data_IF_885931309269
#
_entry.id   IF_885931309269
#
_cell.length_a   1.000
_cell.length_b   1.000
_cell.length_c   1.000
_cell.angle_alpha   90.00
_cell.angle_beta   90.00
_cell.angle_gamma   90.00
#
_symmetry.space_group_name_H-M   'P 1'
#
loop_
_entity.id
_entity.type
_entity.pdbx_description
1 polymer ?
#
# COMPACT_ATOMS: atom_id res chain seq x y z
N UNK A 1 25.78 -13.09 6.20
CA UNK A 1 25.03 -13.21 5.57
C UNK A 1 24.66 -11.83 5.28
N UNK A 2 24.18 -11.56 3.67
CA UNK A 2 23.42 -10.46 3.25
C UNK A 2 21.92 -10.73 3.13
N UNK A 3 21.28 -9.64 3.66
CA UNK A 3 19.86 -9.94 3.93
C UNK A 3 18.91 -9.77 3.26
N UNK A 4 17.83 -10.63 2.41
CA UNK A 4 16.83 -11.21 1.40
C UNK A 4 16.62 -9.63 1.27
N UNK A 5 16.85 -9.49 -0.19
CA UNK A 5 14.95 -8.06 -0.92
C UNK A 5 13.94 -9.18 -1.23
N UNK A 6 13.22 -8.31 -0.47
CA UNK A 6 11.91 -8.25 -0.31
C UNK A 6 11.08 -7.17 -1.46
N UNK A 7 10.56 -8.14 -2.76
CA UNK A 7 9.95 -6.86 -4.05
C UNK A 7 8.58 -7.90 -4.08
N UNK A 8 7.28 -7.14 -3.53
CA UNK A 8 6.23 -7.35 -4.38
C UNK A 8 6.09 -8.08 -5.31
N UNK A 9 5.83 -9.28 -5.64
CA UNK A 9 5.54 -9.68 -7.32
C UNK A 9 5.91 -8.82 -8.37
N UNK A 10 6.95 -9.17 -8.92
CA UNK A 10 6.62 -8.56 -10.21
C UNK A 10 6.34 -9.43 -11.01
N UNK A 11 5.27 -9.16 -12.33
CA UNK A 11 4.68 -9.67 -13.02
C UNK A 11 6.19 -10.37 -14.61
N UNK A 12 7.03 -10.08 -14.44
CA UNK A 12 8.46 -10.12 -15.76
C UNK A 12 7.92 -8.83 -16.09
N UNK A 13 7.09 -7.65 -16.18
CA UNK A 13 7.25 -6.43 -16.98
C UNK A 13 8.02 -5.40 -16.65
N UNK A 14 8.53 -5.64 -15.47
CA UNK A 14 9.79 -4.46 -14.42
C UNK A 14 8.67 -3.31 -13.69
N UNK A 15 6.93 -3.45 -13.77
CA UNK A 15 6.39 -3.52 -12.84
C UNK A 15 5.82 -3.57 -11.84
N UNK A 16 5.91 -2.93 -10.58
CA UNK A 16 5.31 -3.30 -9.62
C UNK A 16 4.01 -4.46 -9.10
N UNK A 17 4.17 -5.20 -8.99
CA UNK A 17 2.90 -5.96 -8.69
C UNK A 17 2.15 -5.36 -7.78
N UNK A 18 0.94 -5.77 -8.29
CA UNK A 18 -0.16 -5.10 -8.39
C UNK A 18 -1.49 -6.04 -7.83
N UNK A 19 -2.32 -5.65 -6.32
CA UNK A 19 -3.30 -6.18 -5.82
C UNK A 19 -4.20 -5.28 -6.38
N UNK A 20 -4.94 -5.88 -7.07
CA UNK A 20 -6.34 -5.17 -7.88
C UNK A 20 -7.37 -5.66 -7.98
N UNK A 21 -8.63 -4.66 -6.97
CA UNK A 21 -9.97 -5.22 -7.11
C UNK A 21 -10.71 -4.11 -8.28
N UNK A 22 -11.17 -4.40 -9.15
CA UNK A 22 -11.98 -4.12 -10.02
C UNK A 22 -13.33 -3.95 -9.97
N UNK A 23 -14.47 -3.22 -10.42
CA UNK A 23 -15.73 -3.36 -10.28
C UNK A 23 -16.12 -2.81 -11.75
N UNK A 24 -15.59 -4.17 -12.90
CA UNK A 24 -16.08 -3.44 -14.28
C UNK A 24 -17.39 -2.72 -14.40
N UNK A 25 -17.68 -2.22 -15.92
CA UNK A 25 -18.93 -1.57 -16.36
C UNK A 25 -19.43 -3.16 -16.87
N UNK A 26 -20.63 -3.01 -16.03
CA UNK A 26 -21.91 -3.58 -16.48
C UNK A 26 -22.90 -3.04 -17.79
N UNK A 27 -23.43 -4.22 -17.97
CA UNK A 27 -24.06 -3.82 -18.84
C UNK A 27 -25.63 -3.34 -18.61
N UNK A 28 -25.60 -3.25 -17.58
CA UNK A 28 -26.95 -2.26 -16.59
C UNK A 28 -26.29 -2.16 -15.11
N UNK A 29 -26.47 -0.32 -14.57
CA UNK A 29 -26.10 0.17 -13.46
C UNK A 29 -26.02 -0.69 -12.14
N UNK A 30 -27.55 -1.06 -11.89
CA UNK A 30 -28.22 -1.79 -10.85
C UNK A 30 -27.74 -3.23 -10.41
N UNK A 31 -27.26 -4.09 -11.30
CA UNK A 31 -27.02 -5.72 -11.09
C UNK A 31 -25.85 -5.52 -11.00
N UNK A 32 -24.49 -4.88 -10.58
CA UNK A 32 -23.29 -5.51 -10.23
C UNK A 32 -23.19 -4.88 -8.99
N UNK A 33 -22.56 -5.75 -7.76
CA UNK A 33 -22.23 -5.23 -6.58
C UNK A 33 -21.26 -6.09 -5.88
N UNK A 34 -20.36 -5.54 -5.03
CA UNK A 34 -19.34 -5.89 -4.36
C UNK A 34 -20.26 -5.85 -2.78
N UNK A 35 -20.56 -7.05 -1.98
CA UNK A 35 -20.84 -6.88 -0.35
C UNK A 35 -20.27 -7.73 -0.08
N UNK A 36 -19.09 -6.87 0.86
CA UNK A 36 -18.33 -7.76 2.37
C UNK A 36 -18.62 -7.31 3.55
N UNK A 37 -19.46 -8.41 4.30
CA UNK A 37 -20.24 -8.36 5.68
C UNK A 37 -19.52 -7.61 6.67
N UNK A 38 -18.23 -7.54 6.40
CA UNK A 38 -17.13 -7.16 7.46
C UNK A 38 -15.81 -6.32 6.61
N UNK A 39 -14.85 -6.53 6.73
CA UNK A 39 -13.66 -6.23 6.17
C UNK A 39 -13.15 -6.22 5.11
N UNK A 40 -13.23 -5.38 3.90
CA UNK A 40 -12.02 -5.35 2.64
C UNK A 40 -10.82 -4.97 2.76
N UNK A 41 -9.85 -5.99 2.93
CA UNK A 41 -8.54 -5.67 2.73
C UNK A 41 -7.41 -6.23 1.66
N UNK A 42 -7.13 -5.36 1.41
CA UNK A 42 -6.25 -5.41 -0.39
C UNK A 42 -4.68 -4.61 0.36
N UNK A 43 -3.87 -5.40 0.38
CA UNK A 43 -2.49 -5.70 1.39
C UNK A 43 -1.14 -5.69 -0.13
N UNK A 44 -0.61 -4.50 -0.49
CA UNK A 44 0.67 -4.81 -0.53
C UNK A 44 2.20 -4.52 -0.11
N UNK A 45 2.45 -5.18 0.96
CA UNK A 45 2.91 -5.37 1.83
C UNK A 45 4.31 -5.78 1.28
N UNK A 46 5.82 -4.99 1.90
CA UNK A 46 6.83 -5.97 1.56
C UNK A 46 7.90 -5.85 2.40
N UNK A 47 8.68 -6.30 3.17
CA UNK A 47 9.67 -6.33 4.35
C UNK A 47 10.98 -7.01 3.44
N UNK A 48 11.91 -6.48 3.62
CA UNK A 48 13.02 -6.74 3.93
C UNK A 48 13.94 -7.90 4.69
N UNK A 49 14.67 -9.00 4.29
CA UNK A 49 15.12 -9.93 5.65
C UNK A 49 16.09 -9.39 5.84
N UNK A 50 16.36 -9.94 7.54
CA UNK A 50 17.79 -9.74 7.95
C UNK A 50 19.08 -10.10 7.97
N UNK A 51 20.05 -9.15 7.82
CA UNK A 51 21.49 -9.90 7.25
C UNK A 51 22.14 -9.96 8.97
N UNK A 52 22.74 -10.96 8.79
CA UNK A 52 24.00 -10.66 10.56
C UNK A 52 25.24 -10.36 10.39
N UNK A 53 25.64 -9.96 9.42
CA UNK A 53 27.09 -9.71 9.13
C UNK A 53 27.26 -8.50 7.66
N UNK A 54 25.95 -8.43 7.19
CA UNK A 54 25.88 -7.37 6.16
C UNK A 54 25.26 -6.43 6.51
N UNK A 55 24.61 -5.67 5.07
CA UNK A 55 23.36 -5.20 4.67
C UNK A 55 21.82 -5.46 5.02
N UNK A 56 21.04 -5.06 5.79
CA UNK A 56 19.70 -5.50 5.94
C UNK A 56 19.25 -5.51 4.03
N UNK A 57 18.15 -6.45 3.81
CA UNK A 57 17.55 -6.80 2.74
C UNK A 57 16.50 -5.32 2.64
N UNK A 58 16.60 -4.70 1.23
CA UNK A 58 15.50 -3.60 0.82
C UNK A 58 13.93 -4.21 0.26
N UNK A 59 13.48 -3.04 0.70
CA UNK A 59 11.88 -3.76 0.71
C UNK A 59 11.01 -2.72 -0.43
N UNK A 60 10.26 -3.18 -1.27
CA UNK A 60 9.62 -2.21 -2.48
C UNK A 60 8.04 -2.48 -2.38
N UNK A 61 7.67 -1.68 -1.84
CA UNK A 61 5.56 -2.27 -1.38
C UNK A 61 5.07 -1.57 -2.63
N UNK A 62 3.78 -2.75 -2.92
CA UNK A 62 3.28 -3.31 -4.68
C UNK A 62 2.23 -1.66 -4.38
N UNK A 63 1.49 -2.06 -5.93
CA UNK A 63 0.73 -0.98 -6.57
C UNK A 63 -0.88 -1.77 -5.60
N UNK A 64 -1.33 -0.93 -4.71
CA UNK A 64 -2.61 -1.71 -4.90
C UNK A 64 -3.73 -0.67 -4.93
N UNK A 65 -4.71 -1.33 -5.64
CA UNK A 65 -6.11 -0.28 -6.05
C UNK A 65 -7.12 -0.80 -6.15
N UNK A 66 -7.92 0.14 -5.91
CA UNK A 66 -9.63 -0.99 -5.52
C UNK A 66 -10.29 0.64 -6.83
N UNK A 67 -11.07 -0.40 -8.09
CA UNK A 67 -11.54 0.53 -8.62
C UNK A 67 -13.10 0.42 -9.00
N UNK A 68 -13.81 1.18 -9.05
CA UNK A 68 -15.43 0.72 -9.85
C UNK A 68 -15.79 1.62 -10.97
N UNK A 69 -16.52 1.12 -11.82
CA UNK A 69 -16.41 2.15 -12.97
C UNK A 69 -18.37 2.14 -13.28
N UNK A 70 -18.79 0.99 -12.27
CA UNK A 70 -20.39 0.94 -12.24
C UNK A 70 -20.67 0.35 -10.90
N UNK A 71 -21.57 0.30 -10.57
CA UNK A 71 -22.43 -0.16 -9.64
C UNK A 71 -22.26 0.15 -7.92
N UNK A 72 -22.08 -0.35 -7.21
CA UNK A 72 -22.17 -0.40 -5.69
C UNK A 72 -20.94 -1.11 -5.14
N UNK A 73 -20.17 -0.64 -4.35
CA UNK A 73 -19.06 -1.75 -3.56
C UNK A 73 -19.53 -1.65 -2.00
N UNK A 74 -20.17 -2.34 -0.92
CA UNK A 74 -20.57 -2.23 0.60
C UNK A 74 -19.65 -3.05 0.86
N UNK A 75 -18.90 -2.22 1.93
CA UNK A 75 -18.19 -3.18 3.21
C UNK A 75 -18.25 -2.33 4.60
N UNK A 76 -18.01 -3.20 5.60
CA UNK A 76 -18.31 -2.53 6.83
C UNK A 76 -16.73 -1.74 6.73
N UNK A 77 -15.45 -2.14 6.61
CA UNK A 77 -14.54 -1.53 6.38
C UNK A 77 -14.07 -1.57 4.97
N UNK A 78 -12.77 -0.88 4.17
CA UNK A 78 -12.40 -1.18 3.19
C UNK A 78 -10.53 -0.37 4.00
N UNK A 79 -9.65 -1.48 3.39
CA UNK A 79 -8.39 -0.96 3.95
C UNK A 79 -7.16 -1.90 3.00
N UNK A 80 -6.38 -0.07 2.00
CA UNK A 80 -6.01 -0.34 1.25
C UNK A 80 -4.39 -0.32 1.99
N UNK A 81 -3.59 -1.10 2.05
CA UNK A 81 -2.02 -1.01 2.46
C UNK A 81 -1.21 -1.61 1.29
N UNK A 82 -0.01 -0.39 1.31
CA UNK A 82 1.15 -0.85 0.59
C UNK A 82 2.00 -0.33 1.62
N UNK A 83 2.71 -1.42 2.69
CA UNK A 83 3.89 -0.62 3.73
C UNK A 83 5.10 -0.97 3.15
N UNK A 84 6.28 -0.81 3.59
CA UNK A 84 7.55 -1.13 3.37
C UNK A 84 8.77 -1.23 4.26
N UNK A 85 9.19 -2.20 5.09
CA UNK A 85 10.25 -2.27 5.74
C UNK A 85 11.47 -3.12 5.40
N UNK A 86 12.68 -2.23 5.28
CA UNK A 86 13.60 -2.78 5.44
C UNK A 86 14.11 -3.19 6.68
N UNK A 87 14.99 -4.33 6.28
CA UNK A 87 15.60 -5.79 7.11
C UNK A 87 16.79 -4.92 8.07
N UNK A 88 17.01 -5.37 8.65
CA UNK A 88 18.08 -4.91 10.31
C UNK A 88 19.30 -5.76 9.64
N UNK A 89 20.58 -5.13 10.22
CA UNK A 89 21.75 -5.57 9.33
C UNK A 89 22.85 -4.51 10.10
N UNK A 90 24.30 -4.60 9.69
CA UNK A 90 25.37 -3.88 9.82
C UNK A 90 25.21 -2.70 9.52
N UNK A 91 24.63 -2.68 8.31
CA UNK A 91 23.88 -1.39 7.66
C UNK A 91 22.24 -1.64 7.55
N UNK A 92 21.48 -0.58 7.51
CA UNK A 92 19.76 -0.69 7.79
C UNK A 92 19.38 -0.67 5.83
N UNK A 93 18.80 -1.95 6.20
CA UNK A 93 17.82 -1.68 4.51
C UNK A 93 17.16 -0.75 3.99
N UNK A 94 17.19 -0.27 2.93
CA UNK A 94 16.12 0.56 2.33
C UNK A 94 14.62 -0.03 2.43
N UNK A 95 13.47 1.06 2.85
CA UNK A 95 12.46 0.88 2.19
C UNK A 95 11.90 1.80 1.53
N UNK A 96 10.46 1.53 0.48
CA UNK A 96 9.86 2.15 -0.39
C UNK A 96 8.56 1.63 -0.74
N UNK A 97 7.80 2.69 0.32
CA UNK A 97 6.39 1.66 0.19
C UNK A 97 5.57 1.85 -1.08
N UNK A 98 4.63 1.21 -1.54
CA UNK A 98 4.08 0.94 -2.22
C UNK A 98 2.92 2.46 -3.06
N UNK A 99 2.22 2.63 -3.86
CA UNK A 99 1.07 3.33 -3.98
C UNK A 99 -0.79 2.78 -4.20
N UNK A 100 -1.39 3.75 -3.43
CA UNK A 100 -2.65 3.20 -3.71
C UNK A 100 -3.13 4.06 -4.16
N UNK A 101 -4.27 3.13 -4.95
CA UNK A 101 -5.08 4.25 -5.35
C UNK A 101 -6.49 3.58 -5.33
N UNK A 102 -7.39 4.57 -5.24
CA UNK A 102 -8.76 4.59 -4.71
C UNK A 102 -9.39 5.11 -6.36
N UNK A 103 -10.23 4.50 -7.03
CA UNK A 103 -10.63 5.37 -8.45
C UNK A 103 -12.22 4.48 -8.46
N UNK A 104 -13.25 5.70 -8.65
CA UNK A 104 -14.91 5.42 -8.86
C UNK A 104 -14.94 6.76 -9.83
N UNK A 105 -16.09 5.71 -10.90
CA UNK A 105 -16.38 6.37 -12.09
C UNK A 105 -17.93 5.72 -12.18
N UNK A 106 -18.69 6.56 -11.97
CA UNK A 106 -20.27 6.38 -11.90
C UNK A 106 -20.02 5.11 -10.82
N UNK A 107 -20.04 4.94 -10.04
CA UNK A 107 -20.32 3.62 -9.22
C UNK A 107 -20.45 4.11 -7.48
N UNK A 108 -20.10 3.59 -6.84
CA UNK A 108 -20.65 3.99 -5.25
C UNK A 108 -20.18 2.91 -4.66
N UNK A 109 -19.33 3.64 -3.49
CA UNK A 109 -18.27 2.86 -2.22
C UNK A 109 -19.41 3.66 -1.12
N UNK A 110 -19.92 2.46 -0.43
CA UNK A 110 -20.55 2.80 1.18
C UNK A 110 -19.78 1.34 2.22
N UNK A 111 -19.34 2.25 2.97
CA UNK A 111 -18.10 1.78 4.28
C UNK A 111 -18.12 2.82 5.45
N UNK A 112 -18.29 1.88 6.99
CA UNK A 112 -18.25 2.44 7.75
C UNK A 112 -16.61 3.11 8.13
N UNK A 113 -15.82 2.31 7.45
CA UNK A 113 -14.36 3.28 7.26
C UNK A 113 -13.54 2.98 6.26
N UNK A 114 -12.90 4.22 5.87
CA UNK A 114 -11.92 3.48 4.33
C UNK A 114 -11.06 4.30 4.93
N UNK A 115 -9.81 2.83 4.74
CA UNK A 115 -8.40 3.56 5.20
C UNK A 115 -7.46 2.91 4.00
N UNK A 116 -6.49 4.14 3.98
CA UNK A 116 -5.49 4.32 2.96
C UNK A 116 -4.35 4.55 3.29
N UNK A 117 -3.63 3.52 3.58
CA UNK A 117 -2.12 3.42 4.43
C UNK A 117 -1.09 3.51 3.48
N UNK A 118 -0.17 4.10 3.76
CA UNK A 118 1.46 3.62 3.23
C UNK A 118 2.02 4.84 4.27
N UNK A 119 3.08 3.15 4.13
CA UNK A 119 4.52 3.55 5.07
C UNK A 119 5.62 2.93 5.18
N UNK A 120 6.64 3.68 4.88
CA UNK A 120 7.99 2.77 4.70
C UNK A 120 8.71 3.01 5.94
N UNK A 121 9.21 2.14 6.34
CA UNK A 121 10.22 2.29 7.60
C UNK A 121 11.94 1.95 7.16
N UNK A 122 13.13 2.62 7.12
CA UNK A 122 14.00 1.71 7.19
C UNK A 122 14.21 1.08 8.39
N UNK A 123 15.53 -0.02 7.96
CA UNK A 123 15.76 -1.10 8.52
C UNK A 123 16.58 -0.76 9.51
N UNK A 124 16.82 -1.01 10.53
CA UNK A 124 17.71 -0.64 12.10
C UNK A 124 19.67 -1.08 11.73
N UNK A 125 20.12 -0.32 11.89
CA UNK A 125 21.46 -0.92 12.02
C UNK A 125 22.21 -1.20 12.91
N UNK A 126 23.45 -2.32 13.23
CA UNK A 126 24.24 -2.15 14.25
C UNK A 126 25.70 -1.82 13.99
N UNK A 127 26.30 -1.61 15.09
CA UNK A 127 28.20 -1.44 15.18
C UNK A 127 28.61 -0.12 14.49
N UNK A 128 27.82 1.06 14.73
CA UNK A 128 28.19 1.93 14.20
C UNK A 128 27.85 2.14 12.66
N UNK A 129 26.79 1.53 11.68
CA UNK A 129 26.42 1.15 10.62
C UNK A 129 25.62 2.10 10.30
N UNK A 130 24.94 2.47 9.69
CA UNK A 130 23.94 4.07 9.03
C UNK A 130 22.30 3.16 8.96
N UNK A 131 21.31 3.69 9.69
CA UNK A 131 20.24 2.49 9.37
C UNK A 131 19.47 3.20 7.88
N UNK A 132 19.00 2.22 7.76
CA UNK A 132 18.18 2.30 6.09
C UNK A 132 17.23 3.62 5.58
N UNK A 133 17.37 4.14 4.56
CA UNK A 133 16.62 5.19 3.78
C UNK A 133 14.84 4.69 3.79
N UNK A 134 13.98 5.61 4.37
CA UNK A 134 12.75 4.95 3.69
C UNK A 134 11.88 6.22 2.56
N UNK A 135 11.62 5.81 1.70
CA UNK A 135 10.71 6.85 0.50
C UNK A 135 9.66 6.16 0.74
N UNK A 136 8.23 7.19 1.16
CA UNK A 136 6.90 6.54 0.76
C UNK A 136 6.24 7.24 -0.43
N UNK A 137 5.52 5.88 -0.95
CA UNK A 137 4.62 6.43 -2.56
C UNK A 137 3.50 7.17 -2.12
N UNK A 138 2.31 7.24 -3.21
CA UNK A 138 1.76 7.79 -3.44
C UNK A 138 0.40 7.49 -3.20
N UNK A 139 -0.66 8.23 -2.44
CA UNK A 139 -1.94 7.76 -2.12
C UNK A 139 -3.11 8.82 -3.19
N UNK A 140 -3.58 8.15 -4.32
CA UNK A 140 -4.63 8.74 -5.08
C UNK A 140 -6.29 8.40 -4.53
N UNK A 141 -7.08 9.29 -4.72
CA UNK A 141 -8.77 8.65 -4.56
C UNK A 141 -9.21 9.81 -5.70
N UNK A 142 -9.68 9.32 -6.70
CA UNK A 142 -10.34 10.19 -7.93
C UNK A 142 -11.79 9.51 -7.52
N UNK A 143 -12.41 10.61 -7.78
CA UNK A 143 -14.09 9.97 -8.16
C UNK A 143 -14.38 11.55 -9.39
N UNK A 144 -14.69 9.94 -10.29
CA UNK A 144 -15.26 11.30 -11.40
C UNK A 144 -16.72 10.55 -11.98
N UNK A 145 -17.56 11.44 -12.49
CA UNK A 145 -19.02 11.27 -12.98
C UNK A 145 -18.94 11.15 -14.30
N UNK A 146 -19.36 10.39 -15.52
CA UNK A 146 -19.89 11.36 -16.72
C UNK A 146 -20.69 11.78 -16.90
N UNK A 147 -20.55 12.98 -18.02
CA UNK A 147 -21.66 13.92 -18.03
C UNK A 147 -22.86 12.76 -18.61
N UNK A 148 -24.30 13.38 -17.85
CA UNK A 148 -25.31 12.41 -17.46
C UNK A 148 -25.39 10.98 -17.12
N UNK A 149 -24.35 10.62 -16.41
CA UNK A 149 -24.53 9.51 -15.62
C UNK A 149 -24.86 9.62 -14.41
N UNK A 150 -25.20 8.58 -13.45
CA UNK A 150 -25.84 8.36 -12.09
C UNK A 150 -25.32 8.73 -11.17
N UNK A 151 -23.68 10.08 -11.31
CA UNK A 151 -22.65 10.03 -10.14
C UNK A 151 -22.01 9.05 -9.50
N UNK A 152 -21.33 9.45 -9.19
CA UNK A 152 -20.12 8.64 -8.24
C UNK A 152 -20.67 9.44 -7.13
N UNK A 153 -21.00 8.38 -5.72
CA UNK A 153 -20.87 8.82 -4.44
C UNK A 153 -20.17 7.74 -3.63
N UNK A 154 -19.19 8.54 -2.51
CA UNK A 154 -18.05 7.84 -1.24
C UNK A 154 -19.22 8.26 -0.36
N UNK A 155 -20.03 7.55 0.58
CA UNK A 155 -20.66 7.25 1.55
C UNK A 155 -19.02 6.57 2.63
N UNK A 156 -18.53 7.48 3.38
CA UNK A 156 -17.47 6.45 4.56
C UNK A 156 -17.80 7.45 6.23
N UNK A 157 -18.18 6.43 6.71
CA UNK A 157 -18.73 6.96 7.99
C UNK A 157 -17.08 8.09 8.82
N UNK A 158 -16.29 7.12 8.42
CA UNK A 158 -14.83 7.90 8.47
C UNK A 158 -13.68 7.75 7.30
N UNK A 159 -12.76 8.59 7.24
CA UNK A 159 -11.79 8.15 6.26
C UNK A 159 -10.21 8.53 6.61
N UNK A 160 -9.67 7.67 6.39
CA UNK A 160 -8.36 7.88 6.52
C UNK A 160 -6.96 7.89 5.85
N UNK A 161 -6.51 8.72 5.29
CA UNK A 161 -5.59 9.07 4.23
C UNK A 161 -3.71 9.35 4.76
N UNK A 162 -3.39 8.28 5.23
CA UNK A 162 -1.95 8.66 5.44
C UNK A 162 -0.92 7.91 4.76
N UNK A 163 0.24 8.82 4.56
CA UNK A 163 1.58 8.16 4.12
C UNK A 163 2.71 8.85 4.85
N UNK A 164 3.76 7.77 5.49
CA UNK A 164 4.67 7.94 6.42
C UNK A 164 6.01 7.61 5.62
N UNK A 165 6.81 8.27 6.19
CA UNK A 165 8.70 7.85 5.72
C UNK A 165 9.17 7.71 7.37
N UNK A 166 10.23 6.89 7.80
CA UNK A 166 10.92 6.90 8.74
C UNK A 166 11.92 6.13 8.36
N UNK A 167 13.57 6.86 8.35
CA UNK A 167 14.16 6.13 8.36
C UNK A 167 14.87 5.08 9.62
N UNK A 168 15.40 3.96 9.37
CA UNK A 168 16.29 3.21 10.33
C UNK A 168 17.01 4.09 11.24
N UNK A 169 17.42 3.81 12.51
CA UNK A 169 17.87 3.91 13.45
C UNK A 169 19.32 3.42 12.84
N UNK A 170 20.45 4.39 13.02
CA UNK A 170 21.68 3.78 13.19
C UNK A 170 22.27 3.23 14.57
N UNK A 171 23.16 2.43 14.05
CA UNK A 171 23.96 1.97 15.31
C UNK A 171 24.91 3.01 15.94
N UNK A 172 24.89 2.84 17.46
CA UNK A 172 25.68 3.13 18.59
C UNK A 172 26.68 2.50 18.50
N UNK A 173 27.89 3.47 18.37
CA UNK A 173 29.17 3.15 18.56
C UNK A 173 29.35 3.10 19.77
N UNK A 174 29.74 2.06 20.61
CA UNK A 174 30.04 2.22 22.17
C UNK A 174 31.77 2.59 21.98
N UNK A 175 31.90 3.93 22.19
CA UNK A 175 33.35 4.13 22.45
C UNK A 175 33.48 3.64 24.00
N UNK A 176 34.74 2.58 24.06
CA UNK A 176 35.28 2.22 25.36
C UNK A 176 36.40 3.20 24.97
#
# INVERSE_FOLDING_TARGET
TVGGNATAFDNGNGQPPAVFLRLGPGSTPNDQGIRVGSSMVLNGDARGGSGSDGVGGSAVGGLVALRGQSGTITAGSVNLLADATGGFGVGGGTARSGRLFGGFDNANLTTNRLNLLVSAVGGDATDGGRGGDATVGQVFFLLSSLENGPGTVVNAGSATLLASARGGAGGGSSFI
#
